data_IF_409784879425
#
_entry.id   IF_409784879425
#
_cell.length_a   1.000
_cell.length_b   1.000
_cell.length_c   1.000
_cell.angle_alpha   90.00
_cell.angle_beta   90.00
_cell.angle_gamma   90.00
#
_symmetry.space_group_name_H-M   'P 1'
#
loop_
_entity.id
_entity.type
_entity.pdbx_description
1 polymer ?
#
# COMPACT_ATOMS: atom_id res chain seq x y z
N UNK A 1 -4.04 15.41 -14.13
CA UNK A 1 -3.95 15.41 -13.94
C UNK A 1 -5.00 15.75 -13.80
N UNK A 2 -5.35 16.26 -13.42
CA UNK A 2 -6.28 15.85 -13.87
C UNK A 2 -7.63 15.74 -13.35
N UNK A 3 -8.54 15.82 -13.73
CA UNK A 3 -9.53 15.70 -13.28
C UNK A 3 -10.25 14.34 -12.73
N UNK A 4 -9.08 14.04 -12.39
CA UNK A 4 -9.15 12.92 -10.87
C UNK A 4 -9.46 13.52 -9.85
N UNK A 5 -9.07 14.78 -8.98
CA UNK A 5 -9.67 14.99 -8.24
C UNK A 5 -11.06 14.63 -7.76
N UNK A 6 -12.45 15.13 -9.07
CA UNK A 6 -13.32 14.58 -9.14
C UNK A 6 -13.66 13.37 -8.90
N UNK A 7 -13.07 12.35 -9.57
CA UNK A 7 -13.33 11.24 -9.05
C UNK A 7 -13.17 10.49 -8.08
N UNK A 8 -11.86 10.93 -7.14
CA UNK A 8 -11.75 10.72 -5.76
C UNK A 8 -12.95 10.76 -5.01
N UNK A 9 -13.16 12.44 -5.29
CA UNK A 9 -14.53 12.83 -4.78
C UNK A 9 -15.94 11.96 -4.72
N UNK A 10 -16.37 11.37 -6.23
CA UNK A 10 -17.08 10.75 -6.69
C UNK A 10 -17.09 9.29 -5.60
N UNK A 11 -15.75 8.48 -5.44
CA UNK A 11 -15.35 7.28 -4.84
C UNK A 11 -15.28 7.06 -3.76
N UNK A 12 -14.96 8.28 -3.28
CA UNK A 12 -15.56 9.00 -1.54
C UNK A 12 -16.92 8.04 -1.15
N UNK A 13 -17.60 9.52 -2.04
CA UNK A 13 -19.25 9.33 -1.70
C UNK A 13 -19.92 7.97 -2.10
N UNK A 14 -19.87 7.30 -3.10
CA UNK A 14 -19.74 5.63 -3.22
C UNK A 14 -19.47 4.75 -2.21
N UNK A 15 -18.08 4.84 -2.08
CA UNK A 15 -17.65 4.47 -0.63
C UNK A 15 -18.80 4.21 0.73
N UNK A 16 -18.78 5.67 1.13
CA UNK A 16 -19.77 5.88 2.30
C UNK A 16 -21.39 5.27 2.09
N UNK A 17 -21.77 5.26 0.96
CA UNK A 17 -22.84 4.94 0.44
C UNK A 17 -22.92 3.65 0.16
N UNK A 18 -22.03 2.64 0.25
CA UNK A 18 -22.12 0.95 0.62
C UNK A 18 -22.34 0.20 1.63
N UNK A 19 -23.36 0.31 2.37
CA UNK A 19 -23.55 -0.62 3.49
C UNK A 19 -22.84 -1.60 3.98
N UNK A 20 -22.30 -2.45 2.94
CA UNK A 20 -21.45 -3.51 2.91
C UNK A 20 -20.41 -3.39 2.74
N UNK A 21 -19.11 -2.77 3.11
CA UNK A 21 -17.68 -2.15 2.56
C UNK A 21 -17.03 -3.67 3.38
N UNK A 22 -16.40 -4.03 1.94
CA UNK A 22 -15.36 -4.99 2.16
C UNK A 22 -13.99 -4.63 1.65
N UNK A 23 -12.67 -5.52 1.93
CA UNK A 23 -11.77 -5.29 1.74
C UNK A 23 -11.00 -4.90 0.34
N UNK A 24 -11.79 -5.55 -0.58
CA UNK A 24 -12.09 -4.80 -1.85
C UNK A 24 -12.30 -3.06 -2.02
N UNK A 25 -13.43 -3.34 -0.73
CA UNK A 25 -13.71 -1.57 -1.76
C UNK A 25 -13.07 -0.96 -0.76
N UNK A 26 -12.40 -1.59 0.21
CA UNK A 26 -11.89 -0.38 1.29
C UNK A 26 -10.23 -0.18 0.16
N UNK A 27 -9.78 -1.66 -0.40
CA UNK A 27 -8.68 -1.18 -1.46
C UNK A 27 -8.96 -0.29 -2.37
N UNK A 28 -9.93 -0.41 -3.16
CA UNK A 28 -10.10 0.76 -4.07
C UNK A 28 -10.28 1.71 -3.92
N UNK A 29 -10.98 2.46 -2.43
CA UNK A 29 -10.37 3.82 -2.51
C UNK A 29 -8.98 4.46 -1.91
N UNK A 30 -8.13 3.15 -1.28
CA UNK A 30 -7.01 3.52 -1.02
C UNK A 30 -6.35 3.68 -2.85
N UNK A 31 -6.57 3.05 -3.35
CA UNK A 31 -6.13 2.78 -4.31
C UNK A 31 -5.90 4.17 -5.88
N UNK A 32 -7.68 5.06 -5.32
CA UNK A 32 -8.11 5.73 -6.06
C UNK A 32 -7.46 7.18 -5.69
N UNK A 33 -7.13 7.09 -3.82
CA UNK A 33 -6.22 8.12 -3.52
C UNK A 33 -5.13 8.15 -3.89
N UNK A 34 -4.70 7.08 -4.33
CA UNK A 34 -2.95 7.01 -4.19
C UNK A 34 -2.70 7.34 -5.77
N UNK A 35 -3.56 7.27 -7.17
CA UNK A 35 -3.65 7.32 -8.60
C UNK A 35 -3.93 8.81 -8.37
N UNK A 36 -4.43 9.46 -7.66
CA UNK A 36 -4.78 11.25 -7.23
C UNK A 36 -3.16 11.69 -6.64
N UNK A 37 -2.24 11.60 -6.47
CA UNK A 37 -1.22 11.48 -5.53
C UNK A 37 -1.59 12.25 -4.14
N UNK A 38 -2.90 11.74 -3.53
CA UNK A 38 -3.23 11.74 -1.97
C UNK A 38 -2.61 10.70 -1.07
N UNK A 39 -1.09 10.65 -1.32
CA UNK A 39 -0.75 9.43 -0.58
C UNK A 39 -0.67 9.38 0.50
N UNK A 40 -0.82 10.22 1.59
CA UNK A 40 -0.93 10.27 3.01
C UNK A 40 -2.56 10.09 3.23
N UNK A 41 -3.43 10.19 2.57
CA UNK A 41 -4.93 9.85 2.72
C UNK A 41 -5.06 8.84 2.58
N UNK A 42 -4.32 8.17 1.27
CA UNK A 42 -4.20 6.57 1.57
C UNK A 42 -3.90 5.74 2.60
N UNK A 43 -3.05 6.10 2.44
CA UNK A 43 -2.28 5.34 4.06
C UNK A 43 -2.86 5.53 5.09
N UNK A 44 -3.79 6.71 5.63
CA UNK A 44 -4.88 6.97 6.74
C UNK A 44 -5.71 5.58 6.43
N UNK A 45 -5.98 5.78 5.38
CA UNK A 45 -7.55 4.66 4.75
C UNK A 45 -7.12 3.29 5.01
N UNK A 46 -5.86 3.36 4.73
CA UNK A 46 -5.29 1.92 4.95
C UNK A 46 -5.12 1.29 6.37
N UNK A 47 -4.94 2.05 7.52
CA UNK A 47 -4.42 2.11 8.88
C UNK A 47 -5.94 1.84 8.98
N UNK A 48 -7.24 2.65 9.14
CA UNK A 48 -8.44 2.63 9.60
C UNK A 48 -8.77 1.54 9.22
N UNK A 49 -8.73 0.68 7.60
CA UNK A 49 -9.62 -0.36 7.06
C UNK A 49 -8.91 -1.41 8.41
N UNK A 50 -7.67 -1.23 8.73
CA UNK A 50 -7.27 -2.49 10.09
C UNK A 50 -8.07 -2.20 11.00
N UNK A 51 -8.04 -0.94 11.27
CA UNK A 51 -8.19 -0.64 12.74
C UNK A 51 -10.04 -0.78 12.66
N UNK A 52 -10.67 -1.07 11.70
CA UNK A 52 -12.15 -1.41 11.54
C UNK A 52 -12.15 -2.90 11.59
N UNK A 53 -11.20 -3.80 11.51
CA UNK A 53 -11.42 -4.85 11.26
C UNK A 53 -11.66 -5.98 10.41
N UNK A 54 -11.18 -5.02 8.70
CA UNK A 54 -10.94 -5.14 7.92
C UNK A 54 -9.34 -5.81 7.50
N UNK A 55 -9.30 -7.44 7.71
CA UNK A 55 -7.72 -7.32 6.90
C UNK A 55 -7.19 -7.09 5.52
N UNK A 56 -6.18 -6.93 5.38
CA UNK A 56 -5.87 -5.95 4.19
C UNK A 56 -5.10 -7.49 3.57
N UNK A 57 -5.74 -7.95 2.37
CA UNK A 57 -4.73 -8.92 1.47
C UNK A 57 -3.46 -8.93 0.87
N UNK A 58 -2.61 -9.56 0.14
CA UNK A 58 -1.92 -9.54 -0.98
C UNK A 58 -1.94 -8.50 -1.72
N UNK A 59 -3.28 -8.33 -2.44
CA UNK A 59 -3.28 -7.52 -3.19
C UNK A 59 -3.02 -5.67 -2.52
N UNK A 60 -3.80 -5.52 -1.72
CA UNK A 60 -4.09 -4.19 -0.24
C UNK A 60 -2.93 -4.13 -0.39
N UNK A 61 -1.80 -4.67 0.22
CA UNK A 61 -0.69 -4.99 0.40
C UNK A 61 0.27 -3.99 -0.87
N UNK A 62 0.41 -4.77 -2.06
CA UNK A 62 0.73 -4.22 -3.10
C UNK A 62 0.57 -2.48 -3.05
N UNK A 63 -1.02 -2.61 -3.38
CA UNK A 63 -1.53 -0.98 -3.64
C UNK A 63 -0.79 -0.14 -3.11
N UNK A 64 -0.90 -0.24 -1.26
CA UNK A 64 -0.34 0.14 -0.43
C UNK A 64 1.34 0.64 -0.40
N UNK A 65 2.12 -0.31 -0.95
CA UNK A 65 3.43 -0.26 -1.07
C UNK A 65 3.83 0.22 -2.49
N UNK A 66 3.20 0.43 -3.42
CA UNK A 66 3.08 1.13 -4.59
C UNK A 66 3.26 2.18 -4.30
N UNK A 67 1.99 2.47 -3.40
CA UNK A 67 1.16 4.30 -3.31
C UNK A 67 2.65 4.36 -2.13
N UNK A 68 3.16 3.88 -1.45
CA UNK A 68 4.86 4.48 -0.75
C UNK A 68 5.64 4.46 -1.30
N UNK A 69 6.03 4.07 -2.69
CA UNK A 69 7.68 4.10 -3.45
C UNK A 69 7.18 6.00 -3.88
N UNK A 70 5.32 5.64 -4.78
CA UNK A 70 5.67 7.40 -5.46
C UNK A 70 5.59 8.21 -4.47
N UNK A 71 5.32 8.26 -3.31
CA UNK A 71 5.18 9.11 -2.29
C UNK A 71 6.85 9.74 -1.52
N UNK A 72 7.20 8.51 -1.53
CA UNK A 72 8.30 8.35 -0.88
C UNK A 72 8.67 8.05 0.69
N UNK A 73 7.83 7.34 1.01
CA UNK A 73 7.18 6.87 2.42
C UNK A 73 8.14 5.37 2.69
N UNK A 74 9.41 5.56 2.83
CA UNK A 74 10.59 4.42 2.79
C UNK A 74 9.82 4.26 4.00
N UNK A 75 9.83 4.69 5.54
CA UNK A 75 9.49 4.22 6.66
C UNK A 75 8.64 3.35 7.01
N UNK A 76 7.44 3.93 6.22
CA UNK A 76 5.90 3.51 6.24
C UNK A 76 5.87 2.03 5.22
N UNK A 77 6.67 1.82 4.62
CA UNK A 77 7.12 0.98 3.55
C UNK A 77 7.34 -0.29 4.31
N UNK A 78 8.07 0.14 4.76
CA UNK A 78 9.10 -0.82 6.16
C UNK A 78 7.94 -1.49 6.84
N UNK A 79 7.17 -0.70 7.55
CA UNK A 79 6.45 -1.21 8.40
C UNK A 79 5.51 -1.90 7.95
N UNK A 80 4.69 -1.74 6.53
CA UNK A 80 4.01 -2.21 5.90
C UNK A 80 4.36 -3.68 5.82
N UNK A 81 5.14 -3.84 4.73
CA UNK A 81 6.18 -5.04 4.53
C UNK A 81 6.13 -5.73 5.88
N UNK A 82 6.65 -5.18 7.04
CA UNK A 82 6.52 -6.38 8.28
C UNK A 82 5.36 -6.57 8.77
N UNK A 83 4.62 -5.72 8.75
CA UNK A 83 3.07 -5.85 8.85
C UNK A 83 2.53 -7.25 8.29
N UNK A 84 2.73 -7.05 7.05
CA UNK A 84 2.18 -8.36 5.90
C UNK A 84 2.85 -9.67 6.55
N UNK A 85 4.36 -10.18 6.17
CA UNK A 85 4.61 -10.67 6.54
C UNK A 85 4.57 -11.34 8.02
N UNK A 86 4.15 -10.40 9.22
CA UNK A 86 4.70 -10.91 10.65
C UNK A 86 3.42 -10.88 11.19
N UNK A 87 2.00 -10.27 10.75
CA UNK A 87 1.05 -9.95 11.77
C UNK A 87 0.16 -11.05 10.38
N UNK A 88 -0.10 -10.58 9.21
CA UNK A 88 -1.14 -11.31 8.50
C UNK A 88 -0.66 -12.50 7.84
N UNK A 89 0.98 -13.16 7.87
CA UNK A 89 1.17 -13.85 7.35
C UNK A 89 1.57 -13.91 6.06
N UNK A 90 0.79 -13.08 5.13
CA UNK A 90 1.09 -13.14 3.89
C UNK A 90 2.33 -13.49 3.15
N UNK A 91 2.53 -13.76 2.20
CA UNK A 91 3.84 -13.93 1.37
C UNK A 91 3.62 -13.24 0.59
N UNK A 92 5.18 -12.51 0.77
CA UNK A 92 5.34 -11.29 -0.12
C UNK A 92 5.88 -11.71 -1.73
N UNK A 93 5.31 -11.82 -2.73
CA UNK A 93 5.65 -11.43 -3.61
C UNK A 93 6.89 -10.81 -4.60
N UNK A 94 7.02 -10.92 -5.99
CA UNK A 94 7.87 -9.93 -6.51
C UNK A 94 7.66 -8.96 -6.61
N UNK A 95 6.26 -8.41 -6.94
CA UNK A 95 5.59 -7.18 -7.04
C UNK A 95 5.87 -6.14 -5.22
N UNK A 96 5.60 -7.00 -4.54
CA UNK A 96 6.02 -6.34 -3.39
C UNK A 96 7.80 -5.72 -2.94
N UNK A 97 8.32 -7.23 -2.57
CA UNK A 97 9.58 -6.08 -3.38
C UNK A 97 10.54 -5.54 -3.88
N UNK A 98 9.75 -6.20 -5.14
CA UNK A 98 9.95 -4.42 -6.10
C UNK A 98 9.64 -3.22 -5.40
N UNK A 99 8.92 -2.93 -5.40
CA UNK A 99 8.01 -1.55 -4.79
C UNK A 99 8.98 -1.12 -3.27
N UNK A 100 9.35 -2.27 -2.28
CA UNK A 100 10.29 -1.58 -1.65
C UNK A 100 11.47 -1.53 -1.80
N UNK A 101 12.13 -2.02 -2.16
CA UNK A 101 13.66 -1.82 -2.73
C UNK A 101 13.89 -0.84 -3.54
N UNK A 102 12.94 -0.70 -4.53
CA UNK A 102 13.12 0.84 -5.37
C UNK A 102 12.64 1.78 -4.37
N UNK A 103 11.83 2.04 -3.60
CA UNK A 103 12.15 3.19 -2.73
C UNK A 103 13.38 2.96 -2.13
N UNK A 104 13.71 2.10 -0.98
CA UNK A 104 14.72 2.55 -0.33
C UNK A 104 16.11 2.15 -1.24
N UNK A 105 16.11 1.97 -2.36
CA UNK A 105 17.13 3.07 -3.44
C UNK A 105 17.26 4.09 -3.62
N UNK A 106 16.10 4.69 -3.81
CA UNK A 106 15.75 6.22 -4.01
C UNK A 106 16.01 7.16 -2.62
N UNK A 107 15.73 6.89 -1.71
CA UNK A 107 16.02 7.04 -0.45
C UNK A 107 17.23 7.51 0.18
N UNK A 108 17.96 6.51 -0.98
CA UNK A 108 19.36 5.98 -0.20
C UNK A 108 19.48 5.68 1.33
N UNK A 109 18.77 4.60 1.04
CA UNK A 109 18.75 3.21 1.90
C UNK A 109 18.87 2.03 1.52
N UNK A 110 20.50 2.39 0.73
CA UNK A 110 20.69 0.79 -0.06
C UNK A 110 20.58 -0.03 0.47
N UNK A 111 21.27 -0.41 1.96
CA UNK A 111 21.60 -1.16 2.98
C UNK A 111 20.50 -2.03 3.40
N UNK A 112 19.36 -1.54 3.45
CA UNK A 112 17.92 -1.98 3.95
C UNK A 112 17.46 -2.50 2.31
N UNK A 113 17.70 -2.07 1.29
CA UNK A 113 17.24 -2.60 0.02
C UNK A 113 18.49 -3.49 -0.66
N UNK A 114 19.45 -3.86 -0.20
CA UNK A 114 20.25 -5.10 -0.14
C UNK A 114 19.67 -6.22 0.83
N UNK A 115 18.81 -6.02 1.89
CA UNK A 115 18.43 -6.57 2.90
C UNK A 115 17.48 -7.69 1.89
N UNK A 116 16.28 -6.80 1.42
CA UNK A 116 15.26 -7.23 1.02
C UNK A 116 15.51 -7.55 -0.60
N UNK A 117 16.36 -7.68 -1.34
CA UNK A 117 16.97 -8.40 -2.31
C UNK A 117 17.03 -9.63 -1.90
N UNK A 118 18.35 -9.73 -0.64
CA UNK A 118 18.45 -11.33 -0.55
C UNK A 118 17.35 -11.76 -0.14
N UNK A 119 16.35 -11.28 0.52
CA UNK A 119 14.98 -12.11 0.81
C UNK A 119 14.14 -12.58 -0.12
N UNK A 120 14.14 -11.34 -1.14
CA UNK A 120 13.63 -11.90 -2.46
C UNK A 120 13.91 -13.08 -2.82
N UNK A 121 15.47 -13.26 -3.31
CA UNK A 121 16.28 -14.33 -3.38
C UNK A 121 15.70 -15.99 -3.00
N UNK A 122 15.92 -15.72 -2.09
CA UNK A 122 15.50 -16.55 -0.96
C UNK A 122 13.86 -16.96 -1.22
N UNK A 123 13.20 -16.04 -0.91
CA UNK A 123 11.63 -16.58 -1.71
C UNK A 123 11.36 -17.04 -2.77
N UNK A 124 12.43 -16.86 -3.98
CA UNK A 124 12.18 -17.09 -5.21
C UNK A 124 12.38 -19.08 -4.96
#
# INVERSE_FOLDING_TARGET
MYGNCGAVNKAMLAFDAIPCKGSVTWTAIIEAYGCNGQYEEAIHLFKQMMSDGFSPNQFTFKVVLSICEQGGFADEAKMFFTLMTRNYKIKASEEHYSSIINLLIRSGLTEEAEKFIQLSSFAA
#
